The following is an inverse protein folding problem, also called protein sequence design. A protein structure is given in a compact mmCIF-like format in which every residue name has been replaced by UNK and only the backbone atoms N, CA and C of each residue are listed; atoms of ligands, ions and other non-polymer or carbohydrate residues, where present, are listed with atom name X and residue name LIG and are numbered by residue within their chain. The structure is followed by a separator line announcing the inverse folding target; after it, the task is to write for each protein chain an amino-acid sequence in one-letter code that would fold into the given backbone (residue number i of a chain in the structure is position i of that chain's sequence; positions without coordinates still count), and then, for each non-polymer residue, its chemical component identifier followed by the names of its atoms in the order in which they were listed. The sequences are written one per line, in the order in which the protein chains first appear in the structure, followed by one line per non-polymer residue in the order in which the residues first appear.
data_IF_208928168833
#
_entry.id   IF_208928168833
#
_cell.length_a   1.000
_cell.length_b   1.000
_cell.length_c   1.000
_cell.angle_alpha   90.00
_cell.angle_beta   90.00
_cell.angle_gamma   90.00
#
_symmetry.space_group_name_H-M   'P 1'
#
loop_
_entity.id
_entity.type
_entity.pdbx_description
1 polymer ?
#
# COMPACT_ATOMS: atom_id res chain seq x y z
N UNK A 1 34.06 22.55 39.19
CA UNK A 1 32.85 23.50 39.12
C UNK A 1 31.95 22.53 37.84
N UNK A 2 31.26 21.69 38.64
CA UNK A 2 30.72 20.65 37.83
C UNK A 2 29.64 21.03 36.84
N UNK A 3 29.80 20.70 35.58
CA UNK A 3 28.49 20.59 34.34
C UNK A 3 27.30 19.98 34.78
N UNK A 4 26.10 20.89 35.08
CA UNK A 4 25.10 20.14 34.73
C UNK A 4 24.29 20.08 33.78
N UNK A 5 24.41 18.40 32.56
CA UNK A 5 24.05 18.54 31.39
C UNK A 5 22.45 18.31 31.42
N UNK A 6 22.28 18.88 30.53
CA UNK A 6 20.45 19.09 30.51
C UNK A 6 20.15 17.51 30.09
N UNK A 7 18.97 17.16 31.00
CA UNK A 7 18.38 16.15 30.77
C UNK A 7 17.33 15.49 30.04
N UNK A 8 17.43 14.68 29.17
CA UNK A 8 16.11 14.54 27.94
C UNK A 8 15.11 14.80 28.37
N UNK A 9 14.89 14.34 29.91
CA UNK A 9 13.28 15.23 30.46
C UNK A 9 13.00 16.33 30.38
N UNK A 10 14.43 17.46 29.97
CA UNK A 10 13.86 18.61 30.09
C UNK A 10 13.73 19.35 28.71
N UNK A 11 13.76 18.36 27.64
CA UNK A 11 13.12 18.43 26.36
C UNK A 11 12.31 18.41 25.93
N UNK A 12 11.32 17.83 26.78
CA UNK A 12 9.59 17.13 26.33
C UNK A 12 8.98 18.30 27.28
N UNK A 13 9.19 18.75 27.47
CA UNK A 13 7.72 19.87 28.25
C UNK A 13 7.73 21.12 27.89
N UNK A 14 8.40 21.09 26.64
CA UNK A 14 8.32 22.66 25.96
C UNK A 14 7.30 22.75 24.22
N UNK A 15 6.25 21.56 24.23
CA UNK A 15 5.23 21.93 23.27
C UNK A 15 4.18 22.05 23.93
N UNK A 16 4.30 22.89 24.55
CA UNK A 16 2.61 24.01 25.14
C UNK A 16 2.21 24.81 23.71
N UNK A 17 1.13 24.57 23.11
CA UNK A 17 0.33 25.35 22.64
C UNK A 17 0.89 27.04 22.55
N UNK A 18 0.81 27.44 21.25
CA UNK A 18 1.12 28.81 20.57
C UNK A 18 0.09 28.69 19.37
N UNK A 19 -1.14 28.46 19.70
CA UNK A 19 -1.69 28.65 18.34
C UNK A 19 -2.38 30.10 17.87
N UNK A 20 -1.76 30.49 17.36
CA UNK A 20 -1.43 31.63 16.50
C UNK A 20 -3.09 31.68 15.77
N UNK A 21 -4.00 31.81 16.33
CA UNK A 21 -5.60 32.06 15.52
C UNK A 21 -5.71 33.42 14.58
N UNK A 22 -5.17 33.72 13.48
CA UNK A 22 -5.33 34.03 12.65
C UNK A 22 -6.78 33.36 11.92
N UNK A 23 -7.53 34.13 12.49
CA UNK A 23 -9.21 33.57 11.74
C UNK A 23 -8.67 34.01 10.50
N UNK A 24 -8.96 33.15 9.36
CA UNK A 24 -9.62 33.42 8.09
C UNK A 24 -10.77 33.45 8.36
N UNK A 25 -11.92 34.29 7.39
CA UNK A 25 -13.71 34.33 7.35
C UNK A 25 -13.36 32.74 6.60
N UNK A 26 -14.28 31.80 7.67
CA UNK A 26 -14.76 30.37 7.11
C UNK A 26 -15.70 31.21 5.85
N UNK A 27 -15.33 31.17 4.96
CA UNK A 27 -16.33 31.06 4.22
C UNK A 27 -17.61 30.19 3.85
N UNK A 28 -18.85 30.30 3.87
CA UNK A 28 -19.55 28.66 4.93
C UNK A 28 -19.87 28.20 3.82
N UNK A 29 -19.75 28.92 2.52
CA UNK A 29 -19.96 27.62 1.07
C UNK A 29 -19.10 26.26 0.82
N UNK A 30 -17.92 26.40 1.69
CA UNK A 30 -17.17 25.09 1.20
C UNK A 30 -17.25 24.13 2.13
N UNK A 31 -18.07 24.26 3.32
CA UNK A 31 -18.54 22.96 4.22
C UNK A 31 -19.22 21.81 3.97
N UNK A 32 -19.49 22.06 3.07
CA UNK A 32 -20.45 20.82 2.53
C UNK A 32 -19.62 19.63 1.10
N UNK A 33 -18.34 19.88 1.46
CA UNK A 33 -17.39 19.60 0.08
C UNK A 33 -16.22 19.36 0.79
N UNK A 34 -15.76 18.95 2.00
CA UNK A 34 -15.03 18.46 2.68
C UNK A 34 -15.51 16.61 2.94
N UNK A 35 -14.49 15.84 2.48
CA UNK A 35 -14.53 14.39 2.63
C UNK A 35 -14.56 13.99 3.75
N UNK A 36 -15.61 13.57 4.67
CA UNK A 36 -15.48 13.11 5.98
C UNK A 36 -15.70 11.83 5.21
N UNK A 37 -13.94 11.14 5.13
CA UNK A 37 -13.91 10.09 5.15
C UNK A 37 -13.33 9.93 6.22
N UNK A 38 -13.82 9.65 7.37
CA UNK A 38 -14.02 9.38 8.75
C UNK A 38 -12.81 7.96 8.23
N UNK A 39 -12.03 7.73 8.55
CA UNK A 39 -11.56 6.23 8.11
C UNK A 39 -11.80 5.69 8.91
N UNK A 40 -12.49 4.17 8.91
CA UNK A 40 -13.10 3.65 10.21
C UNK A 40 -11.75 3.35 11.28
N UNK A 41 -12.09 3.82 12.76
CA UNK A 41 -11.12 3.87 13.31
C UNK A 41 -10.25 2.78 13.31
N UNK A 42 -8.87 2.63 13.35
CA UNK A 42 -7.83 1.82 13.29
C UNK A 42 -7.84 0.78 13.93
N UNK A 43 -8.68 0.34 15.06
CA UNK A 43 -8.64 -0.36 15.82
C UNK A 43 -9.97 -1.16 15.21
N UNK A 44 -11.11 -0.94 14.56
CA UNK A 44 -12.06 -1.63 14.06
C UNK A 44 -11.44 -2.12 12.64
N UNK A 45 -10.72 -1.46 11.71
CA UNK A 45 -10.05 -2.21 10.70
C UNK A 45 -9.51 -3.61 11.13
N UNK A 46 -8.20 -3.27 12.07
CA UNK A 46 -7.71 -4.27 12.77
C UNK A 46 -8.26 -5.38 13.26
N UNK A 47 -9.26 -4.94 13.95
CA UNK A 47 -10.39 -6.39 14.30
C UNK A 47 -11.06 -7.30 13.56
N UNK A 48 -11.40 -6.36 11.90
CA UNK A 48 -11.79 -6.85 10.81
C UNK A 48 -10.78 -7.71 10.28
N UNK A 49 -9.70 -7.15 10.02
CA UNK A 49 -8.84 -7.98 9.88
C UNK A 49 -8.15 -9.57 10.76
N UNK A 50 -8.48 -9.07 11.93
CA UNK A 50 -7.91 -9.90 12.76
C UNK A 50 -8.97 -11.38 12.46
N UNK A 51 -10.13 -10.93 12.53
CA UNK A 51 -11.67 -11.77 12.57
C UNK A 51 -11.81 -12.32 10.87
N UNK A 52 -11.04 -12.11 10.04
CA UNK A 52 -10.90 -12.57 8.50
C UNK A 52 -10.35 -14.29 9.12
N UNK A 53 -9.19 -14.23 10.19
CA UNK A 53 -8.10 -15.54 10.57
C UNK A 53 -7.13 -15.83 9.39
N UNK A 54 -7.97 -16.31 8.16
CA UNK A 54 -6.85 -17.21 7.34
C UNK A 54 -6.96 -16.64 5.75
N UNK A 55 -6.24 -16.35 5.25
CA UNK A 55 -5.94 -15.47 3.76
C UNK A 55 -4.96 -15.82 2.89
N UNK A 56 -4.82 -15.87 1.45
CA UNK A 56 -3.99 -16.37 0.73
C UNK A 56 -3.16 -14.30 0.44
N UNK A 57 -1.94 -14.75 0.09
CA UNK A 57 -0.79 -13.57 -0.15
C UNK A 57 -0.37 -13.98 -1.07
N UNK A 58 -0.63 -13.76 -2.81
CA UNK A 58 -0.06 -13.78 -3.88
C UNK A 58 1.13 -13.14 -4.20
N UNK A 59 2.64 -13.64 -4.57
CA UNK A 59 3.43 -13.47 -4.75
C UNK A 59 3.68 -13.68 -6.33
N UNK A 60 3.40 -12.56 -7.44
CA UNK A 60 3.11 -12.73 -8.78
C UNK A 60 3.18 -11.18 -9.18
N UNK A 61 4.95 -11.25 -9.97
CA UNK A 61 5.37 -10.35 -10.18
C UNK A 61 6.67 -10.67 -11.68
N UNK A 62 6.96 -9.89 -12.43
CA UNK A 62 8.34 -10.06 -13.02
C UNK A 62 8.86 -11.16 -12.62
N UNK A 63 9.68 -11.32 -11.16
CA UNK A 63 10.48 -12.44 -10.24
C UNK A 63 10.06 -13.63 -10.77
N UNK A 64 8.70 -14.25 -10.95
CA UNK A 64 8.13 -15.41 -11.59
C UNK A 64 8.81 -15.76 -12.47
N UNK A 65 8.99 -14.89 -13.53
CA UNK A 65 9.48 -15.02 -14.96
C UNK A 65 10.93 -14.95 -15.16
N UNK A 66 12.04 -14.25 -14.10
CA UNK A 66 12.92 -14.19 -14.21
C UNK A 66 13.33 -14.91 -13.25
N UNK A 67 13.18 -16.03 -12.20
CA UNK A 67 13.57 -17.21 -11.51
C UNK A 67 14.03 -16.68 -10.35
N UNK A 68 13.37 -15.30 -10.49
CA UNK A 68 14.09 -14.40 -8.14
C UNK A 68 13.58 -13.87 -7.62
N UNK A 69 13.33 -14.20 -7.14
CA UNK A 69 13.04 -14.00 -5.18
C UNK A 69 12.71 -12.38 -4.76
N UNK A 70 13.91 -11.77 -5.45
CA UNK A 70 14.04 -10.79 -5.79
C UNK A 70 14.78 -10.03 -6.66
N UNK A 71 13.77 -10.06 -7.75
CA UNK A 71 14.29 -9.15 -8.92
C UNK A 71 14.57 -8.21 -8.42
N UNK A 72 15.69 -8.00 -9.86
CA UNK A 72 16.84 -7.17 -9.98
C UNK A 72 15.57 -5.90 -10.58
N UNK A 73 15.84 -4.14 -9.86
CA UNK A 73 15.29 -3.66 -10.36
C UNK A 73 15.28 -3.29 -12.27
N UNK A 74 14.57 -1.98 -12.25
CA UNK A 74 14.84 -1.82 -14.04
C UNK A 74 14.61 -3.17 -14.89
N UNK A 75 14.50 -4.04 -15.20
CA UNK A 75 14.61 -5.26 -15.75
C UNK A 75 13.20 -4.86 -17.29
N UNK A 76 13.54 -5.72 -17.69
CA UNK A 76 13.02 -5.13 -18.93
C UNK A 76 11.48 -5.71 -19.32
N UNK A 77 10.24 -5.42 -18.93
CA UNK A 77 8.85 -5.01 -19.40
C UNK A 77 8.68 -6.39 -20.02
N UNK A 78 9.43 -6.40 -21.02
CA UNK A 78 8.96 -7.88 -21.71
C UNK A 78 9.35 -9.10 -20.74
N UNK A 79 9.96 -9.25 -20.15
CA UNK A 79 10.00 -10.37 -19.82
C UNK A 79 8.93 -11.03 -18.49
N UNK A 80 7.59 -10.10 -18.46
CA UNK A 80 6.85 -10.47 -17.82
C UNK A 80 5.25 -11.13 -19.04
N UNK A 81 5.82 -12.35 -18.91
CA UNK A 81 4.86 -13.05 -20.38
C UNK A 81 4.45 -14.41 -19.92
N UNK A 82 2.91 -13.92 -19.17
CA UNK A 82 2.64 -14.77 -18.44
C UNK A 82 1.55 -15.68 -19.97
N UNK A 83 1.31 -16.84 -20.13
CA UNK A 83 0.77 -17.89 -21.38
C UNK A 83 -0.84 -18.04 -20.82
N UNK A 84 -1.22 -18.53 -19.93
CA UNK A 84 -2.56 -18.92 -19.10
C UNK A 84 -2.41 -18.21 -17.42
N UNK A 85 -2.74 -16.71 -17.41
CA UNK A 85 -2.87 -16.46 -15.85
C UNK A 85 -4.67 -16.66 -15.96
N UNK A 86 -5.08 -17.26 -14.76
CA UNK A 86 -6.99 -17.15 -14.42
C UNK A 86 -6.99 -16.95 -13.21
N UNK A 87 -7.19 -15.47 -13.04
CA UNK A 87 -7.16 -15.78 -11.44
C UNK A 87 -8.92 -15.88 -10.65
N UNK A 88 -9.60 -16.39 -11.60
CA UNK A 88 -10.80 -17.21 -11.19
C UNK A 88 -10.14 -18.55 -10.66
N UNK A 89 -9.27 -19.04 -11.24
CA UNK A 89 -8.80 -20.39 -10.59
C UNK A 89 -8.03 -19.87 -9.60
N UNK A 90 -7.15 -18.96 -9.37
CA UNK A 90 -6.87 -18.61 -8.33
C UNK A 90 -7.53 -18.40 -6.65
N UNK A 91 -9.05 -17.64 -6.83
CA UNK A 91 -9.88 -17.14 -6.12
C UNK A 91 -10.86 -18.29 -5.55
N UNK A 92 -10.99 -19.81 -6.88
CA UNK A 92 -11.74 -21.06 -6.49
C UNK A 92 -11.15 -22.01 -5.71
N UNK A 93 -10.02 -21.69 -5.80
CA UNK A 93 -8.54 -22.38 -4.91
C UNK A 93 -8.69 -21.97 -3.60
N UNK A 94 -8.77 -20.52 -3.20
CA UNK A 94 -8.86 -20.32 -2.16
C UNK A 94 -10.40 -20.50 -1.24
N UNK A 95 -10.72 -20.36 -1.96
CA UNK A 95 -12.71 -20.62 -1.52
C UNK A 95 -12.46 -22.20 -1.45
N UNK A 96 -12.18 -22.83 -1.90
CA UNK A 96 -11.84 -24.14 -1.64
C UNK A 96 -10.81 -24.42 -0.18
N UNK A 97 -10.16 -23.75 0.00
CA UNK A 97 -9.11 -23.94 1.11
C UNK A 97 -10.29 -22.76 2.49
N UNK A 98 -11.06 -22.44 2.40
CA UNK A 98 -11.61 -21.62 3.12
C UNK A 98 -11.30 -20.60 3.68
N UNK A 99 -10.47 -19.93 2.82
CA UNK A 99 -9.43 -18.96 3.32
C UNK A 99 -10.53 -17.36 2.99
N UNK A 100 -10.64 -16.68 3.76
CA UNK A 100 -11.93 -15.49 3.74
C UNK A 100 -11.24 -13.67 3.21
N UNK A 101 -9.77 -14.49 2.51
CA UNK A 101 -9.48 -12.56 2.29
C UNK A 101 -7.88 -13.37 1.24
N UNK A 102 -7.89 -12.58 -0.08
CA UNK A 102 -6.49 -12.51 -0.53
C UNK A 102 -6.18 -11.30 -0.80
N UNK A 103 -4.65 -11.24 -0.83
CA UNK A 103 -3.80 -10.14 -1.22
C UNK A 103 -3.18 -10.64 -2.05
N UNK A 104 -2.69 -9.09 -3.10
CA UNK A 104 -1.79 -9.68 -4.57
C UNK A 104 -0.83 -8.17 -4.47
N UNK A 105 0.62 -8.91 -4.86
CA UNK A 105 1.39 -8.02 -4.91
C UNK A 105 1.20 -7.24 -6.15
N UNK A 106 0.48 -5.84 -6.42
CA UNK A 106 0.61 -5.08 -7.24
C UNK A 106 1.45 -4.70 -7.99
N UNK A 107 2.94 -4.29 -6.65
CA UNK A 107 3.65 -4.35 -7.55
C UNK A 107 4.69 -4.59 -6.04
N UNK A 108 6.07 -5.22 -6.71
CA UNK A 108 6.96 -5.51 -5.43
C UNK A 108 8.19 -4.61 -5.53
N UNK A 109 9.49 -5.39 -4.75
CA UNK A 109 10.77 -4.34 -4.98
C UNK A 109 10.98 -3.98 -6.32
N UNK A 110 11.13 -4.76 -6.85
CA UNK A 110 11.08 -4.69 -8.69
C UNK A 110 11.08 -3.34 -9.09
N UNK A 111 9.75 -2.93 -8.54
CA UNK A 111 9.11 -1.62 -9.69
C UNK A 111 8.26 -1.98 -10.26
N UNK A 112 7.80 -3.21 -10.76
CA UNK A 112 6.86 -3.80 -12.09
C UNK A 112 5.61 -3.78 -11.65
N UNK A 113 4.65 -2.84 -12.01
CA UNK A 113 3.28 -2.63 -11.79
C UNK A 113 2.23 -3.85 -12.53
N UNK A 114 1.82 -4.54 -12.29
CA UNK A 114 0.84 -5.22 -12.39
C UNK A 114 -0.25 -4.56 -13.38
N UNK A 115 -0.95 -3.38 -13.22
CA UNK A 115 -1.54 -2.27 -13.79
C UNK A 115 -1.29 -1.86 -14.83
N UNK A 116 -1.67 -1.07 -15.71
CA UNK A 116 -1.20 0.06 -17.04
C UNK A 116 -1.34 1.63 -15.75
N UNK A 117 -0.22 2.09 -15.18
CA UNK A 117 0.09 2.91 -14.46
C UNK A 117 0.43 3.85 -15.52
N UNK A 118 -0.32 4.71 -14.90
CA UNK A 118 -0.23 6.62 -15.82
C UNK A 118 1.25 7.16 -15.37
N UNK A 119 1.81 6.42 -14.24
CA UNK A 119 3.15 7.01 -14.01
C UNK A 119 4.15 5.50 -14.47
N UNK A 120 5.52 6.03 -15.17
CA UNK A 120 6.25 5.45 -15.50
C UNK A 120 6.30 4.48 -16.58
N UNK A 121 7.39 4.00 -17.11
CA UNK A 121 7.33 2.78 -17.82
C UNK A 121 7.41 1.49 -17.32
N UNK A 122 7.48 0.81 -16.11
CA UNK A 122 7.91 -0.19 -15.81
C UNK A 122 6.65 -0.84 -14.81
N UNK A 123 5.85 -1.13 -16.20
CA UNK A 123 4.48 -1.89 -16.12
C UNK A 123 4.17 -2.96 -17.37
N UNK A 124 2.73 -3.25 -16.82
CA UNK A 124 2.16 -4.75 -17.66
C UNK A 124 1.76 -3.85 -19.29
N UNK A 125 1.32 -2.45 -18.95
CA UNK A 125 1.11 -1.94 -20.43
C UNK A 125 2.30 -1.69 -21.31
N UNK A 126 3.59 -2.00 -20.74
CA UNK A 126 4.88 -2.56 -21.88
C UNK A 126 5.23 -3.16 -21.78
N UNK A 127 4.74 -4.34 -21.23
CA UNK A 127 4.74 -5.85 -21.41
C UNK A 127 4.46 -6.43 -22.57
N UNK A 128 4.34 -7.93 -23.01
CA UNK A 128 3.76 -8.40 -23.83
C UNK A 128 2.23 -9.02 -23.76
N UNK A 129 2.14 -8.85 -22.01
CA UNK A 129 0.94 -9.16 -21.64
C UNK A 129 0.00 -8.14 -20.99
N UNK A 130 -0.70 -7.63 -22.33
CA UNK A 130 -1.42 -6.27 -22.11
C UNK A 130 -2.91 -6.70 -21.04
N UNK A 131 -2.66 -6.91 -19.85
CA UNK A 131 -4.42 -7.43 -19.45
C UNK A 131 -4.25 -7.39 -17.93
N UNK A 132 -4.88 -6.54 -17.74
CA UNK A 132 -4.87 -5.84 -15.79
C UNK A 132 -6.32 -7.11 -15.08
#
# INVERSE_FOLDING_TARGET
MSSVGLSRRALLGAAGAAAATTALPVVPALSPLLPQAAAANAQTNLSNLVDMRFGMFNHFNLGTFTNEEWAAPNQSPALFAPTAVDCAQWAAAAAAANMSYGLLTTKHHDGFALWPSAYGTQNVANSPYKRD
#
